data_IF_369510350311
#
_entry.id   IF_369510350311
#
_cell.length_a   1.000
_cell.length_b   1.000
_cell.length_c   1.000
_cell.angle_alpha   90.00
_cell.angle_beta   90.00
_cell.angle_gamma   90.00
#
_symmetry.space_group_name_H-M   'P 1'
#
loop_
_entity.id
_entity.type
_entity.pdbx_description
1 polymer ?
#
# COMPACT_ATOMS: atom_id res chain seq x y z
N UNK A 1 17.86 -16.99 -16.27
CA UNK A 1 17.48 -16.76 -14.68
C UNK A 1 17.13 -15.74 -13.98
N UNK A 2 16.62 -15.50 -12.87
CA UNK A 2 15.61 -14.73 -12.84
C UNK A 2 16.45 -13.93 -11.90
N UNK A 3 16.30 -12.69 -12.15
CA UNK A 3 17.48 -10.87 -12.22
C UNK A 3 16.56 -10.50 -10.54
N UNK A 4 17.82 -10.47 -9.72
CA UNK A 4 17.74 -9.97 -8.25
C UNK A 4 17.78 -8.28 -8.84
N UNK A 5 16.58 -7.62 -7.83
CA UNK A 5 16.57 -6.09 -7.65
C UNK A 5 15.40 -5.70 -8.48
N UNK A 6 14.78 -6.74 -9.28
CA UNK A 6 14.03 -6.21 -10.02
C UNK A 6 12.63 -6.54 -9.44
N UNK A 7 11.76 -6.09 -10.11
CA UNK A 7 10.20 -6.18 -9.54
C UNK A 7 9.73 -7.10 -10.20
N UNK A 8 8.41 -8.03 -9.36
CA UNK A 8 7.55 -9.09 -9.90
C UNK A 8 6.54 -8.47 -9.33
N UNK A 9 5.24 -9.21 -10.07
CA UNK A 9 3.54 -8.80 -9.48
C UNK A 9 3.25 -9.71 -9.05
N UNK A 10 2.42 -9.25 -7.73
CA UNK A 10 1.36 -10.46 -7.42
C UNK A 10 0.06 -10.34 -7.01
N UNK A 11 -0.85 -10.72 -7.60
CA UNK A 11 -2.39 -9.45 -7.46
C UNK A 11 -2.48 -8.25 -8.28
N UNK A 12 -2.13 -7.12 -7.05
CA UNK A 12 -1.88 -5.90 -7.46
C UNK A 12 -0.87 -5.33 -7.00
N UNK A 13 -0.05 -6.25 -6.36
CA UNK A 13 0.96 -5.47 -5.56
C UNK A 13 2.51 -6.33 -6.20
N UNK A 14 3.27 -5.12 -6.39
CA UNK A 14 4.96 -4.84 -6.53
C UNK A 14 5.61 -5.20 -5.82
N UNK A 15 6.16 -6.27 -5.76
CA UNK A 15 7.59 -5.73 -5.13
C UNK A 15 8.69 -6.18 -5.56
N UNK A 16 10.06 -6.59 -4.92
CA UNK A 16 11.45 -6.26 -5.53
C UNK A 16 11.69 -7.89 -4.95
N UNK A 17 12.52 -8.50 -5.97
CA UNK A 17 12.74 -9.52 -5.35
C UNK A 17 14.73 -9.84 -5.07
N UNK A 18 14.99 -10.31 -3.98
CA UNK A 18 15.53 -10.23 -3.25
C UNK A 18 16.92 -11.40 -3.03
N UNK A 19 16.14 -12.60 -2.88
CA UNK A 19 17.22 -13.16 -3.17
C UNK A 19 16.12 -15.05 -3.73
N UNK A 20 17.22 -15.71 -4.28
CA UNK A 20 16.25 -16.87 -4.65
C UNK A 20 17.20 -18.39 -4.13
N UNK A 21 16.19 -18.56 -3.13
CA UNK A 21 16.70 -20.58 -2.51
C UNK A 21 15.69 -21.32 -3.35
N UNK A 22 16.60 -21.99 -4.68
CA UNK A 22 15.81 -23.05 -5.81
C UNK A 22 15.81 -24.33 -5.07
N UNK A 23 16.67 -24.71 -3.62
CA UNK A 23 16.71 -26.14 -2.85
C UNK A 23 15.67 -25.46 -2.15
N UNK A 24 15.35 -24.55 -1.13
CA UNK A 24 14.00 -24.86 -0.45
C UNK A 24 13.04 -24.20 -0.92
N UNK A 25 12.95 -23.58 -2.36
CA UNK A 25 11.73 -23.39 -2.99
C UNK A 25 11.21 -21.95 -2.49
N UNK A 26 12.00 -21.35 -2.45
CA UNK A 26 11.79 -19.96 -1.19
C UNK A 26 12.17 -18.86 -1.81
N UNK A 27 11.55 -17.16 -2.22
CA UNK A 27 12.09 -16.08 -2.33
C UNK A 27 12.17 -15.08 -1.43
N UNK A 28 12.66 -14.55 -1.11
CA UNK A 28 12.97 -13.14 -0.39
C UNK A 28 12.58 -11.89 -0.84
N UNK A 29 11.64 -11.06 -0.80
CA UNK A 29 11.29 -10.01 -1.49
C UNK A 29 10.86 -8.66 -0.44
N UNK A 30 11.44 -7.75 -0.69
CA UNK A 30 10.69 -6.47 -0.69
C UNK A 30 9.13 -6.16 -1.03
N UNK A 31 8.48 -6.11 -0.35
CA UNK A 31 7.12 -5.59 -0.46
C UNK A 31 6.50 -4.14 -0.89
N UNK A 32 5.41 -3.89 -1.96
CA UNK A 32 5.02 -2.49 -1.67
C UNK A 32 5.99 -1.97 -2.06
N UNK A 33 6.28 -1.95 -3.72
CA UNK A 33 7.15 -1.20 -3.97
C UNK A 33 6.97 -0.14 -5.20
N UNK A 34 7.52 0.72 -5.44
CA UNK A 34 6.83 2.23 -6.73
C UNK A 34 5.56 2.34 -6.23
N UNK A 35 4.55 2.39 -6.67
CA UNK A 35 3.05 3.39 -6.29
C UNK A 35 2.22 1.79 -5.90
N UNK A 36 2.70 1.20 -5.09
CA UNK A 36 2.08 -0.11 -4.36
C UNK A 36 2.21 -0.16 -3.30
N UNK A 37 1.25 -0.95 -2.23
CA UNK A 37 1.92 -1.08 -1.05
C UNK A 37 1.34 -2.72 -0.48
N UNK A 38 1.77 -3.38 0.12
CA UNK A 38 1.86 -4.59 1.16
C UNK A 38 0.17 -4.71 0.76
N UNK A 39 0.03 -5.68 0.68
CA UNK A 39 -1.43 -6.26 0.58
C UNK A 39 -1.21 -7.97 1.55
N UNK A 40 -2.77 -8.55 1.83
CA UNK A 40 -3.19 -9.52 1.79
C UNK A 40 -2.85 -10.64 0.93
N UNK A 41 -2.46 -11.63 0.13
CA UNK A 41 -2.54 -12.68 -0.11
C UNK A 41 -2.81 -14.21 -0.07
N UNK A 42 -3.64 -14.53 -0.97
CA UNK A 42 -4.52 -15.64 -0.79
C UNK A 42 -3.37 -17.00 -1.25
N UNK A 43 -2.69 -18.34 -0.75
CA UNK A 43 -2.00 -19.16 -0.82
C UNK A 43 -2.72 -19.51 -2.53
N UNK A 44 -1.44 -19.54 -3.57
CA UNK A 44 -1.69 -19.98 -4.65
C UNK A 44 -1.42 -18.72 -5.36
N UNK A 45 -2.12 -17.63 -4.93
CA UNK A 45 -1.34 -16.65 -6.24
C UNK A 45 -0.45 -16.38 -6.92
N UNK A 46 -0.51 -16.02 -8.20
CA UNK A 46 0.01 -16.39 -9.53
C UNK A 46 0.88 -15.05 -9.09
N UNK A 47 2.62 -15.11 -9.52
CA UNK A 47 3.47 -14.28 -9.66
C UNK A 47 3.55 -14.23 -10.63
N UNK A 48 4.04 -12.91 -11.55
CA UNK A 48 4.31 -12.56 -12.80
C UNK A 48 5.89 -11.53 -12.97
N UNK A 49 6.54 -12.52 -13.47
CA UNK A 49 8.17 -11.51 -13.06
C UNK A 49 8.39 -10.60 -14.35
N UNK A 50 8.51 -9.56 -14.72
CA UNK A 50 8.54 -8.53 -14.98
C UNK A 50 9.83 -8.74 -15.65
N UNK A 51 10.32 -9.15 -16.74
CA UNK A 51 12.16 -9.21 -16.95
C UNK A 51 12.18 -8.59 -18.86
N UNK A 52 13.31 -8.36 -19.01
CA UNK A 52 14.13 -7.79 -20.33
C UNK A 52 13.11 -6.69 -21.11
N UNK A 53 12.48 -5.73 -20.27
CA UNK A 53 11.40 -5.35 -21.18
C UNK A 53 11.10 -5.27 -22.44
N UNK A 54 10.81 -6.68 -22.76
CA UNK A 54 11.04 -7.26 -24.22
C UNK A 54 9.92 -6.69 -24.65
N UNK A 55 8.91 -6.46 -24.26
CA UNK A 55 7.23 -6.17 -24.38
C UNK A 55 6.74 -5.13 -23.62
N UNK A 56 6.87 -3.82 -24.33
CA UNK A 56 6.57 -2.64 -24.09
C UNK A 56 5.50 -1.78 -25.10
N UNK A 57 4.40 -0.85 -24.66
CA UNK A 57 4.40 -0.24 -25.75
C UNK A 57 4.32 1.18 -25.76
N UNK A 58 4.72 2.05 -26.19
CA UNK A 58 5.27 3.60 -25.62
C UNK A 58 4.10 4.24 -25.86
N UNK A 59 2.92 3.89 -27.01
CA UNK A 59 1.82 4.61 -27.22
C UNK A 59 1.11 5.20 -25.73
N UNK A 60 0.87 6.55 -25.66
CA UNK A 60 0.18 7.24 -24.88
C UNK A 60 -1.13 7.23 -25.00
N UNK A 61 -1.98 6.91 -23.74
CA UNK A 61 -3.16 6.79 -23.56
C UNK A 61 -3.47 7.52 -22.54
N UNK A 62 -5.28 7.93 -22.85
CA UNK A 62 -6.20 9.07 -21.36
C UNK A 62 -6.69 8.43 -20.98
N UNK A 63 -6.96 8.98 -19.69
CA UNK A 63 -7.74 7.86 -18.94
C UNK A 63 -8.92 7.55 -19.27
N UNK A 64 -9.45 6.61 -18.51
CA UNK A 64 -10.86 6.23 -19.22
C UNK A 64 -10.68 4.95 -20.40
N UNK A 65 -9.48 5.72 -21.30
CA UNK A 65 -9.44 4.79 -22.81
C UNK A 65 -9.01 3.11 -22.04
N UNK A 66 -9.61 1.77 -22.95
CA UNK A 66 -9.69 0.54 -22.59
C UNK A 66 -8.67 0.54 -23.59
N UNK A 67 -7.42 -0.61 -23.45
CA UNK A 67 -6.66 -0.88 -24.63
C UNK A 67 -6.55 -2.77 -24.03
N UNK A 68 -7.11 -3.35 -25.30
CA UNK A 68 -7.03 -4.63 -25.25
C UNK A 68 -5.15 -5.56 -25.88
N UNK A 69 -4.79 -6.00 -24.85
CA UNK A 69 -3.74 -6.91 -24.92
C UNK A 69 -4.13 -8.26 -25.25
N UNK A 70 -2.90 -9.55 -25.81
CA UNK A 70 -2.81 -10.16 -25.93
C UNK A 70 -1.39 -10.76 -25.58
N UNK A 71 -1.52 -11.97 -24.62
CA UNK A 71 -0.03 -12.39 -24.40
C UNK A 71 0.36 -13.43 -24.95
N UNK A 72 1.00 -13.64 -25.97
CA UNK A 72 1.72 -15.17 -26.66
C UNK A 72 2.71 -15.49 -26.14
N UNK A 73 2.28 -16.76 -25.51
CA UNK A 73 3.40 -17.30 -24.39
C UNK A 73 4.45 -18.18 -25.88
N UNK A 74 5.62 -18.08 -25.81
CA UNK A 74 6.98 -18.76 -26.46
C UNK A 74 7.50 -19.98 -25.85
N UNK A 75 6.94 -21.31 -26.23
CA UNK A 75 7.26 -22.29 -25.63
C UNK A 75 8.63 -22.89 -26.78
N UNK A 76 8.78 -24.09 -26.62
CA UNK A 76 10.05 -25.06 -27.07
C UNK A 76 8.89 -25.58 -28.53
N UNK A 77 7.87 -25.59 -27.97
CA UNK A 77 7.08 -25.71 -29.32
C UNK A 77 6.31 -25.14 -30.42
N UNK A 78 7.04 -23.71 -30.15
CA UNK A 78 6.51 -22.29 -30.58
C UNK A 78 5.55 -21.39 -30.01
N UNK A 79 5.23 -20.06 -30.70
CA UNK A 79 4.55 -19.72 -30.23
C UNK A 79 2.89 -19.68 -29.94
N UNK A 80 2.25 -19.71 -28.71
CA UNK A 80 0.72 -19.66 -29.11
C UNK A 80 -0.13 -18.71 -30.41
N UNK A 81 -0.64 -19.41 -31.13
CA UNK A 81 -1.01 -18.52 -32.20
C UNK A 81 -2.27 -17.75 -31.31
N UNK A 82 -2.69 -16.20 -32.09
CA UNK A 82 -2.97 -15.15 -31.59
C UNK A 82 -4.75 -15.36 -31.20
N UNK A 83 -5.01 -16.25 -32.50
CA UNK A 83 -6.44 -16.86 -31.99
C UNK A 83 -6.71 -17.34 -30.94
N UNK A 84 -6.05 -17.98 -30.39
CA UNK A 84 -6.06 -19.36 -29.22
C UNK A 84 -6.02 -18.21 -28.05
N UNK A 85 -5.19 -17.06 -27.87
CA UNK A 85 -4.78 -16.37 -26.87
C UNK A 85 -6.09 -15.22 -26.51
N UNK A 86 -6.60 -15.47 -25.51
CA UNK A 86 -7.15 -14.79 -24.94
C UNK A 86 -7.50 -13.10 -24.95
N UNK A 87 -7.96 -12.40 -24.85
CA UNK A 87 -7.47 -10.87 -24.95
C UNK A 87 -7.54 -10.36 -23.37
N UNK A 88 -6.68 -9.81 -23.21
CA UNK A 88 -6.85 -8.48 -21.44
C UNK A 88 -7.20 -7.18 -21.77
N UNK A 89 -8.32 -6.81 -20.87
CA UNK A 89 -8.73 -5.40 -21.31
C UNK A 89 -7.61 -4.81 -19.95
N UNK A 90 -7.36 -3.61 -20.32
CA UNK A 90 -6.92 -2.54 -19.09
C UNK A 90 -7.47 -1.14 -18.99
N UNK A 91 -8.55 -0.52 -18.23
CA UNK A 91 -8.67 0.48 -18.56
C UNK A 91 -7.70 1.45 -17.92
N UNK A 92 -6.88 2.61 -18.59
CA UNK A 92 -6.09 3.44 -17.83
C UNK A 92 -6.67 4.23 -17.25
N UNK A 93 -6.27 4.33 -16.13
CA UNK A 93 -6.54 5.19 -14.77
C UNK A 93 -6.03 6.46 -13.90
N UNK A 94 -5.35 7.15 -14.69
CA UNK A 94 -4.22 8.17 -14.83
C UNK A 94 -2.93 7.88 -13.55
N UNK A 95 -2.38 6.36 -13.73
CA UNK A 95 -1.50 5.45 -12.48
C UNK A 95 -0.11 6.11 -12.74
N UNK A 96 0.56 7.04 -13.68
CA UNK A 96 1.62 7.77 -13.43
C UNK A 96 1.44 8.66 -13.03
N UNK A 97 0.59 9.81 -13.35
CA UNK A 97 0.94 10.91 -11.97
C UNK A 97 0.56 10.81 -10.89
N UNK A 98 -0.16 10.07 -10.43
CA UNK A 98 -0.53 10.31 -9.19
C UNK A 98 0.53 10.22 -8.25
N UNK A 99 0.69 10.54 -6.94
CA UNK A 99 2.08 10.15 -6.49
C UNK A 99 2.19 8.91 -5.86
N UNK A 100 3.38 8.33 -4.93
CA UNK A 100 3.56 6.99 -4.67
C UNK A 100 3.12 7.54 -2.94
N UNK A 101 2.09 6.11 -3.05
CA UNK A 101 2.05 5.62 -1.69
C UNK A 101 3.09 6.07 -0.43
N UNK A 102 2.64 6.59 0.30
CA UNK A 102 3.33 6.69 1.64
C UNK A 102 4.33 5.53 2.16
N UNK A 103 5.41 5.32 2.37
CA UNK A 103 6.04 4.14 3.29
C UNK A 103 6.03 4.55 4.78
N UNK A 104 7.20 3.26 5.23
CA UNK A 104 7.10 2.94 6.76
C UNK A 104 6.06 3.49 7.67
N UNK A 105 5.19 3.28 7.45
CA UNK A 105 3.51 3.61 8.12
C UNK A 105 3.94 2.95 9.51
N UNK A 106 3.61 3.56 9.88
CA UNK A 106 3.15 3.25 12.22
C UNK A 106 2.19 3.83 12.70
N UNK A 107 1.85 3.12 13.81
CA UNK A 107 0.79 3.47 14.56
C UNK A 107 1.53 3.22 15.97
N UNK A 108 1.47 3.93 16.71
CA UNK A 108 1.70 4.37 18.10
C UNK A 108 3.51 3.54 18.54
N UNK A 109 3.82 4.04 16.72
CA UNK A 109 5.82 2.98 16.92
C UNK A 109 5.69 1.20 16.16
N UNK A 110 4.35 0.95 15.85
CA UNK A 110 4.00 -0.41 15.26
C UNK A 110 4.05 -0.22 14.05
N UNK A 111 4.22 -1.37 13.27
CA UNK A 111 4.15 -1.60 11.90
C UNK A 111 2.34 -2.35 11.43
N UNK A 112 2.16 -2.75 10.55
CA UNK A 112 1.26 -3.40 10.16
C UNK A 112 1.10 -5.17 11.08
N UNK A 113 2.09 -5.38 12.20
CA UNK A 113 1.46 -6.30 12.54
C UNK A 113 1.57 -5.58 14.28
N UNK A 114 0.52 -4.68 14.20
CA UNK A 114 0.19 -4.06 15.70
C UNK A 114 -0.58 -4.70 15.98
N UNK A 115 -0.58 -5.51 17.48
CA UNK A 115 -1.66 -6.24 17.69
C UNK A 115 -2.43 -5.44 19.00
N UNK A 116 -2.40 -4.37 19.95
CA UNK A 116 -2.96 -3.76 20.61
C UNK A 116 -2.23 -2.14 20.47
N UNK A 117 -3.47 -1.12 20.88
CA UNK A 117 -2.08 0.17 21.38
C UNK A 117 -3.35 0.39 22.46
N UNK A 118 -2.25 1.38 23.36
CA UNK A 118 -2.80 2.13 24.63
C UNK A 118 -2.41 3.77 24.15
N UNK A 119 -3.41 4.60 24.48
CA UNK A 119 -3.74 5.99 24.59
C UNK A 119 -4.04 6.65 23.08
N UNK A 120 -3.89 7.72 22.37
CA UNK A 120 -4.33 8.31 21.30
C UNK A 120 -3.57 7.74 19.73
N UNK A 121 -4.06 7.48 19.34
CA UNK A 121 -3.46 7.45 17.81
C UNK A 121 -2.82 8.22 17.35
N UNK A 122 -1.94 7.73 16.85
CA UNK A 122 -0.44 8.25 16.56
C UNK A 122 -0.03 7.73 15.41
N UNK A 123 -0.26 8.47 14.26
CA UNK A 123 0.46 7.81 12.86
C UNK A 123 1.60 8.32 12.78
N UNK A 124 2.62 7.87 11.75
CA UNK A 124 3.81 8.32 11.43
C UNK A 124 4.20 7.66 9.88
N UNK A 125 4.42 8.46 8.88
CA UNK A 125 5.32 7.64 7.94
C UNK A 125 6.60 8.59 7.00
N UNK A 126 7.22 7.36 6.49
CA UNK A 126 8.14 8.34 5.77
C UNK A 126 7.63 8.72 4.29
N UNK A 127 7.76 9.67 3.60
CA UNK A 127 7.41 10.31 2.24
C UNK A 127 8.42 9.60 1.19
N UNK A 128 7.65 9.35 0.34
CA UNK A 128 8.22 8.78 -1.42
C UNK A 128 8.40 9.94 -2.01
N UNK A 129 8.71 9.48 -3.29
CA UNK A 129 8.57 10.62 -4.76
C UNK A 129 9.08 9.78 -5.93
N UNK A 130 8.26 9.87 -6.26
CA UNK A 130 7.99 8.96 -7.70
C UNK A 130 9.12 9.62 -8.67
N UNK A 131 9.65 10.63 -8.31
CA UNK A 131 10.62 11.28 -9.57
C UNK A 131 11.95 11.09 -8.71
N UNK A 132 12.16 11.15 -7.62
CA UNK A 132 13.42 10.50 -7.34
C UNK A 132 13.78 9.46 -6.88
N UNK A 133 12.72 8.40 -7.25
CA UNK A 133 12.95 6.81 -6.78
C UNK A 133 13.41 6.17 -8.66
N UNK A 134 14.15 6.82 -8.94
CA UNK A 134 14.81 6.49 -10.42
C UNK A 134 16.18 5.41 -10.21
N UNK A 135 16.97 5.20 -8.98
CA UNK A 135 17.93 4.45 -9.22
C UNK A 135 17.84 2.73 -9.16
N UNK A 136 17.07 2.87 -7.83
CA UNK A 136 17.05 1.30 -7.29
C UNK A 136 15.23 1.36 -6.49
N UNK A 137 14.56 0.60 -6.57
CA UNK A 137 13.37 -0.20 -6.19
C UNK A 137 13.61 -0.01 -4.44
N UNK A 138 13.28 1.89 -4.19
CA UNK A 138 12.86 1.69 -2.64
C UNK A 138 11.89 1.20 -2.02
N UNK A 139 12.19 0.59 -0.67
CA UNK A 139 11.44 -0.66 0.49
C UNK A 139 10.38 0.32 0.80
N UNK A 140 9.70 -0.56 1.49
CA UNK A 140 8.42 0.25 2.59
C UNK A 140 9.11 0.53 3.90
N UNK A 141 10.40 0.19 3.89
CA UNK A 141 10.90 0.41 5.65
C UNK A 141 12.23 1.47 5.31
N UNK A 142 12.37 1.85 4.33
CA UNK A 142 13.24 3.04 4.08
C UNK A 142 12.95 4.11 4.78
N UNK A 143 13.80 5.42 5.34
CA UNK A 143 13.40 7.04 5.99
C UNK A 143 13.21 6.96 4.63
N UNK A 144 12.51 8.48 5.01
CA UNK A 144 12.05 9.52 3.90
C UNK A 144 12.68 10.14 3.04
N UNK A 145 12.49 10.16 1.76
CA UNK A 145 13.06 10.58 0.67
C UNK A 145 12.68 11.86 0.49
N UNK A 146 11.88 12.71 1.31
CA UNK A 146 11.09 13.67 0.54
C UNK A 146 9.99 13.73 -0.08
N UNK A 147 8.86 14.30 -0.52
CA UNK A 147 8.02 14.65 -0.76
C UNK A 147 7.95 15.17 -2.69
N UNK A 148 7.17 14.89 -3.29
CA UNK A 148 6.94 15.51 -4.55
C UNK A 148 6.05 16.85 -3.97
N UNK A 149 6.64 17.97 -4.54
CA UNK A 149 6.65 19.50 -3.86
C UNK A 149 4.51 19.48 -4.29
N UNK A 150 4.33 20.43 -3.36
CA UNK A 150 2.72 19.76 -2.92
C UNK A 150 1.94 18.98 -2.40
N UNK A 151 2.42 17.55 -2.37
CA UNK A 151 2.13 16.85 -1.64
C UNK A 151 1.83 16.78 -0.45
N UNK A 152 0.28 16.14 -0.15
CA UNK A 152 -0.20 16.63 1.37
C UNK A 152 -0.35 14.98 2.07
N UNK A 153 -1.20 14.63 2.85
CA UNK A 153 -1.45 13.15 2.90
C UNK A 153 -3.09 13.47 3.65
N UNK A 154 -3.97 12.20 3.54
CA UNK A 154 -5.43 12.60 3.81
C UNK A 154 -5.42 11.14 4.73
N UNK A 155 -5.51 11.37 6.04
CA UNK A 155 -5.87 9.91 7.20
C UNK A 155 -7.29 9.78 7.67
N UNK A 156 -7.96 8.86 7.55
CA UNK A 156 -9.11 8.18 7.57
C UNK A 156 -8.95 7.11 8.49
N UNK A 157 -10.21 7.36 9.51
CA UNK A 157 -10.02 6.56 10.64
C UNK A 157 -11.67 5.77 10.72
N UNK A 158 -11.78 4.34 10.54
CA UNK A 158 -12.53 3.89 10.44
C UNK A 158 -12.96 2.99 12.32
N UNK A 159 -13.99 3.25 12.78
CA UNK A 159 -14.47 2.87 14.02
C UNK A 159 -14.45 1.07 14.07
N UNK A 160 -14.94 0.79 15.02
CA UNK A 160 -15.16 -0.60 15.37
C UNK A 160 -16.36 -1.48 14.21
N UNK A 161 -17.28 -0.39 13.62
CA UNK A 161 -18.35 -1.34 13.09
C UNK A 161 -17.91 -0.85 11.50
N UNK A 162 -16.51 -0.21 11.39
CA UNK A 162 -15.81 -0.57 9.68
C UNK A 162 -16.58 1.07 9.40
N UNK A 163 -17.33 1.93 10.38
CA UNK A 163 -17.45 2.96 9.92
C UNK A 163 -16.61 4.44 9.85
N UNK A 164 -16.70 5.15 8.81
CA UNK A 164 -15.53 6.13 9.05
C UNK A 164 -16.43 7.09 9.99
N UNK A 165 -15.41 7.15 11.21
CA UNK A 165 -15.26 8.61 11.86
C UNK A 165 -14.89 9.88 12.30
N UNK A 166 -13.16 9.60 11.48
CA UNK A 166 -12.66 10.74 10.77
C UNK A 166 -12.13 10.53 9.90
N UNK A 167 -11.95 11.87 9.24
CA UNK A 167 -11.13 12.24 8.22
C UNK A 167 -10.16 13.56 8.15
N UNK A 168 -8.95 13.49 8.42
CA UNK A 168 -8.17 14.45 8.55
C UNK A 168 -7.06 14.90 7.33
N UNK A 169 -7.15 15.76 6.39
CA UNK A 169 -6.63 16.21 5.39
C UNK A 169 -5.93 17.33 5.60
N UNK A 170 -4.90 17.54 4.47
CA UNK A 170 -4.17 18.38 3.79
C UNK A 170 -3.02 18.49 4.85
N UNK A 171 -2.51 17.06 5.42
CA UNK A 171 -0.94 17.14 6.27
C UNK A 171 0.02 17.11 5.28
N UNK A 172 0.96 18.38 5.74
CA UNK A 172 2.51 18.45 5.20
C UNK A 172 3.35 17.76 5.76
N UNK A 173 3.56 17.17 7.29
CA UNK A 173 4.15 16.70 7.83
C UNK A 173 4.26 15.05 7.25
N UNK A 174 5.30 14.56 8.43
CA UNK A 174 5.42 12.93 8.56
C UNK A 174 4.97 12.18 9.58
N UNK A 175 3.63 13.14 10.13
CA UNK A 175 2.79 12.55 11.17
C UNK A 175 1.42 13.12 11.30
N UNK A 176 0.24 12.43 12.12
CA UNK A 176 -0.53 12.99 12.61
C UNK A 176 -1.27 12.50 13.86
N UNK A 177 -1.77 12.82 15.03
CA UNK A 177 -2.47 12.80 16.07
C UNK A 177 -3.79 12.52 16.17
N UNK A 178 -4.47 11.77 16.25
CA UNK A 178 -5.80 11.04 16.68
C UNK A 178 -6.08 11.05 17.93
N UNK A 179 -6.66 12.74 18.95
CA UNK A 179 -6.48 12.35 20.12
C UNK A 179 -7.84 11.85 20.66
N UNK A 180 -7.38 11.34 21.91
CA UNK A 180 -8.53 10.73 22.42
C UNK A 180 -9.81 11.41 22.77
N UNK A 181 -9.61 12.15 23.24
CA UNK A 181 -11.13 13.13 23.31
C UNK A 181 -11.67 13.28 22.30
N UNK A 182 -11.06 13.25 21.00
CA UNK A 182 -12.20 13.56 19.87
C UNK A 182 -12.47 12.40 19.32
N UNK A 183 -11.59 11.27 19.72
CA UNK A 183 -12.29 9.76 19.14
C UNK A 183 -13.46 9.50 20.33
N UNK A 184 -13.25 9.87 21.64
CA UNK A 184 -14.95 9.91 22.44
C UNK A 184 -15.81 10.78 21.75
N UNK A 185 -15.59 11.78 21.22
CA UNK A 185 -16.31 12.86 20.87
C UNK A 185 -17.40 12.19 19.42
N UNK A 186 -16.74 11.56 18.72
CA UNK A 186 -16.76 10.80 17.03
C UNK A 186 -17.05 9.39 16.91
N UNK A 187 -17.03 8.80 17.94
CA UNK A 187 -17.10 7.15 18.42
C UNK A 187 -18.62 6.77 18.06
N UNK A 188 -19.49 7.61 18.82
CA UNK A 188 -20.54 7.62 19.12
C UNK A 188 -21.05 6.34 19.68
N UNK A 189 -20.15 6.25 21.13
CA UNK A 189 -20.87 5.31 22.01
C UNK A 189 -20.06 6.07 23.72
N UNK A 190 -19.69 7.05 23.61
CA UNK A 190 -18.91 8.24 24.79
C UNK A 190 -18.11 7.46 24.65
N UNK A 191 -16.94 6.20 24.50
CA UNK A 191 -15.56 5.84 24.53
C UNK A 191 -14.92 5.98 23.48
N UNK A 192 -13.22 5.66 23.70
CA UNK A 192 -12.69 5.28 22.35
C UNK A 192 -13.39 3.83 21.61
N UNK A 193 -13.09 4.04 20.48
CA UNK A 193 -13.53 2.21 19.33
C UNK A 193 -12.60 0.82 20.30
N UNK A 194 -13.71 0.22 20.24
CA UNK A 194 -12.29 -1.16 20.97
C UNK A 194 -11.15 -1.87 20.30
N UNK A 195 -11.74 -1.40 18.72
CA UNK A 195 -11.09 -1.36 17.28
C UNK A 195 -10.91 -0.06 16.10
N UNK A 196 -9.98 -0.04 15.72
CA UNK A 196 -9.74 0.88 14.71
C UNK A 196 -9.25 0.63 13.37
N UNK A 197 -9.29 1.00 12.24
CA UNK A 197 -8.99 0.66 11.16
C UNK A 197 -8.05 1.86 10.50
N UNK A 198 -6.52 2.28 10.54
CA UNK A 198 -5.82 3.48 9.98
C UNK A 198 -6.21 3.55 8.60
N UNK A 199 -6.20 4.28 7.56
CA UNK A 199 -5.96 4.74 5.97
C UNK A 199 -5.72 6.07 5.61
N UNK A 200 -4.57 5.69 5.13
CA UNK A 200 -3.41 7.31 4.45
C UNK A 200 -3.51 6.54 3.22
N UNK A 201 -3.62 7.83 2.80
CA UNK A 201 -3.08 8.49 1.20
C UNK A 201 -2.30 9.58 1.00
N UNK A 202 -1.84 9.23 -0.17
CA UNK A 202 -0.87 10.32 -0.54
C UNK A 202 -1.76 11.33 -1.68
N UNK A 203 -1.80 12.63 -1.45
CA UNK A 203 -2.62 13.40 -2.54
C UNK A 203 -1.76 14.54 -3.29
N UNK A 204 -1.53 14.79 -4.32
CA UNK A 204 -0.94 15.70 -5.14
C UNK A 204 -1.55 16.53 -6.56
N UNK A 205 -2.01 17.73 -6.68
CA UNK A 205 -2.36 18.52 -7.57
C UNK A 205 -3.84 17.38 -7.95
N UNK A 206 -4.98 17.22 -6.30
CA UNK A 206 -5.87 16.39 -6.69
C UNK A 206 -5.91 15.05 -7.29
N UNK A 207 -4.57 14.58 -7.72
CA UNK A 207 -4.83 13.09 -7.61
C UNK A 207 -4.27 12.63 -6.56
N UNK A 208 -4.89 11.27 -5.96
CA UNK A 208 -4.67 10.05 -5.13
C UNK A 208 -3.68 9.60 -5.06
N UNK A 209 -2.88 8.85 -4.65
CA UNK A 209 -2.23 7.72 -4.67
C UNK A 209 -3.05 6.32 -5.21
N UNK A 210 -1.94 5.83 -6.17
CA UNK A 210 -2.89 4.84 -7.08
C UNK A 210 -3.03 3.63 -5.81
N UNK A 211 -2.83 3.12 -4.53
CA UNK A 211 -2.59 2.51 -3.57
C UNK A 211 -2.90 4.14 -1.96
N UNK A 212 -3.52 3.30 -0.85
CA UNK A 212 -3.59 3.73 0.11
C UNK A 212 -2.83 3.07 1.38
N UNK A 213 -2.07 3.27 1.88
CA UNK A 213 -1.82 2.68 3.15
C UNK A 213 -2.78 2.02 4.27
N UNK A 214 -2.98 0.79 5.02
CA UNK A 214 -3.81 0.67 5.67
C UNK A 214 -3.36 -0.23 6.92
N UNK A 215 -3.64 -0.01 8.33
CA UNK A 215 -2.94 -0.64 9.65
C UNK A 215 -4.31 -0.98 10.24
N UNK A 216 -4.84 -2.41 10.50
CA UNK A 216 -6.17 -2.59 11.57
C UNK A 216 -5.73 -2.90 12.64
N UNK A 217 -6.19 -2.10 13.62
CA UNK A 217 -5.48 -2.17 14.85
C UNK A 217 -6.59 -2.64 15.83
N UNK A 218 -6.13 -4.43 15.97
CA UNK A 218 -7.24 -4.99 16.36
C UNK A 218 -7.77 -4.86 18.07
N UNK A 219 -7.03 -3.89 18.66
CA UNK A 219 -7.48 -4.22 19.93
C UNK A 219 -6.87 -2.45 20.66
N UNK A 220 -7.40 -1.65 21.19
CA UNK A 220 -7.39 -0.39 21.91
C UNK A 220 -7.19 -0.88 23.28
N UNK A 221 -6.64 -0.51 24.11
CA UNK A 221 -6.23 -0.34 25.31
C UNK A 221 -6.60 1.05 25.78
N UNK A 222 -7.00 1.15 27.08
CA UNK A 222 -7.20 2.09 28.01
C UNK A 222 -8.23 2.55 28.81
N UNK A 223 -8.28 4.06 29.62
CA UNK A 223 -9.32 4.30 30.66
C UNK A 223 -11.01 4.58 29.28
N UNK A 224 -12.01 3.31 30.14
CA UNK A 224 -13.18 3.48 29.80
C UNK A 224 -13.15 2.46 28.83
N UNK A 225 -12.51 1.50 28.17
CA UNK A 225 -12.40 0.53 27.22
C UNK A 225 -12.35 -1.00 28.30
N UNK A 226 -13.00 -1.93 28.65
CA UNK A 226 -13.17 -2.91 29.42
C UNK A 226 -13.47 -2.88 30.81
N UNK A 227 -14.55 -2.62 31.57
CA UNK A 227 -14.85 -2.74 32.83
C UNK A 227 -14.37 -3.76 33.36
N UNK A 228 -13.10 -3.86 33.84
CA UNK A 228 -12.74 -4.95 34.80
C UNK A 228 -11.52 -5.57 34.51
N UNK A 229 -10.68 -5.45 33.25
CA UNK A 229 -9.30 -6.20 31.92
C UNK A 229 -8.15 -5.31 32.49
N UNK A 230 -8.02 -4.01 32.79
CA UNK A 230 -7.15 -3.28 32.76
C UNK A 230 -6.94 -2.19 33.60
N UNK A 231 -6.93 -2.67 34.97
CA UNK A 231 -5.93 -1.69 35.65
C UNK A 231 -4.81 -1.87 35.96
N UNK A 232 -4.19 -0.67 35.28
CA UNK A 232 -2.31 -1.03 35.64
C UNK A 232 -1.34 -0.66 34.37
N UNK A 233 -1.84 -0.15 33.35
CA UNK A 233 -0.76 0.14 32.03
C UNK A 233 -0.47 1.61 31.88
#
# INVERSE_FOLDING_TARGET
>A
MLALDTYALIDAELFAVKAINALAGTVTVDRGVLDTVPMKHVAGARIYFVEGSQFFNTTQYLSGEIVQTKVLPVTGLGMLPEASASAISYTFAHRQVRPYALGKVRVNGFDYGVAYITGAVTVTWAHRNRLMQTVYLVTQGESSIGPEPGTTYTVRIYGEAGTLKHTETGITGTGWTYPISTEIAESGVNRPNEKLTVKIEAVRDGYTSWQSQEIEIPECRGYGMFYGATYGE
#
